data_IF_359957039280
#
_entry.id   IF_359957039280
#
_cell.length_a   1.000
_cell.length_b   1.000
_cell.length_c   1.000
_cell.angle_alpha   90.00
_cell.angle_beta   90.00
_cell.angle_gamma   90.00
#
_symmetry.space_group_name_H-M   'P 1'
#
loop_
_entity.id
_entity.type
_entity.pdbx_description
1 polymer ?
#
# COMPACT_ATOMS: atom_id res chain seq x y z
N UNK A 1 -34.90 25.67 16.44
CA UNK A 1 -34.50 24.14 15.61
C UNK A 1 -33.50 23.93 14.71
N UNK A 2 -32.74 23.01 14.95
CA UNK A 2 -31.49 22.58 14.68
C UNK A 2 -31.29 22.06 12.86
N UNK A 3 -30.13 22.51 12.10
CA UNK A 3 -30.22 22.05 10.73
C UNK A 3 -30.31 20.81 10.32
N UNK A 4 -31.11 20.36 9.54
CA UNK A 4 -31.38 18.66 9.48
C UNK A 4 -30.79 17.86 8.37
N UNK A 5 -29.89 18.85 7.62
CA UNK A 5 -28.73 18.59 6.84
C UNK A 5 -27.67 17.64 7.72
N UNK A 6 -27.41 18.15 8.94
CA UNK A 6 -26.49 17.43 9.77
C UNK A 6 -26.21 15.84 10.10
N UNK A 7 -27.57 15.67 9.77
CA UNK A 7 -27.85 13.93 9.81
C UNK A 7 -27.64 12.86 8.97
N UNK A 8 -27.75 13.59 7.66
CA UNK A 8 -26.78 12.55 6.69
C UNK A 8 -25.73 13.07 6.57
N UNK A 9 -25.07 14.15 6.90
CA UNK A 9 -23.60 14.18 6.96
C UNK A 9 -23.04 13.09 8.20
N UNK A 10 -23.58 12.83 9.00
CA UNK A 10 -23.24 12.29 10.33
C UNK A 10 -22.91 10.96 9.89
N UNK A 11 -24.66 10.36 8.66
CA UNK A 11 -24.37 8.98 8.58
C UNK A 11 -23.35 8.30 7.78
N UNK A 12 -23.28 9.55 6.69
CA UNK A 12 -22.05 9.51 5.44
C UNK A 12 -21.02 9.12 6.46
N UNK A 13 -20.61 9.80 7.41
CA UNK A 13 -19.17 9.95 8.18
C UNK A 13 -19.38 8.51 8.91
N UNK A 14 -19.96 8.01 9.40
CA UNK A 14 -20.16 7.01 10.56
C UNK A 14 -20.02 5.57 9.33
N UNK A 15 -20.66 5.65 8.29
CA UNK A 15 -20.67 4.58 6.91
C UNK A 15 -19.15 4.59 6.60
N UNK A 16 -18.15 5.78 6.32
CA UNK A 16 -17.20 5.82 6.22
C UNK A 16 -16.16 5.04 6.93
N UNK A 17 -16.16 5.32 8.16
CA UNK A 17 -15.74 4.59 9.14
C UNK A 17 -15.69 3.36 9.08
N UNK A 18 -17.37 2.70 8.97
CA UNK A 18 -17.56 1.46 9.17
C UNK A 18 -17.06 0.96 7.92
N UNK A 19 -17.47 1.39 6.66
CA UNK A 19 -16.58 0.96 5.07
C UNK A 19 -14.78 0.22 5.51
N UNK A 20 -14.63 0.91 6.26
CA UNK A 20 -12.89 0.77 6.44
C UNK A 20 -12.73 -0.55 7.00
N UNK A 21 -13.82 -0.60 8.26
CA UNK A 21 -13.48 -1.90 9.28
C UNK A 21 -14.50 -3.16 9.42
N UNK A 22 -15.40 -3.71 8.20
CA UNK A 22 -16.26 -4.62 7.96
C UNK A 22 -16.50 -5.29 9.24
N UNK A 23 -15.28 -5.54 9.66
CA UNK A 23 -15.55 -6.69 11.04
C UNK A 23 -16.17 -6.41 11.99
N UNK A 24 -15.88 -5.01 12.69
CA UNK A 24 -16.73 -4.60 13.92
C UNK A 24 -17.98 -4.70 13.84
N UNK A 25 -18.81 -5.21 14.58
CA UNK A 25 -20.58 -5.02 14.43
C UNK A 25 -20.37 -3.32 14.81
N UNK A 26 -22.16 -2.93 14.58
CA UNK A 26 -21.98 -1.59 14.87
C UNK A 26 -22.18 -1.17 16.33
N UNK A 27 -22.14 -1.88 17.67
CA UNK A 27 -22.31 -1.59 18.85
C UNK A 27 -20.56 -1.69 19.21
N UNK A 28 -19.65 -2.39 18.60
CA UNK A 28 -17.91 -2.17 18.52
C UNK A 28 -17.71 -0.88 17.92
N UNK A 29 -18.55 -0.54 16.38
CA UNK A 29 -17.89 0.87 16.07
C UNK A 29 -18.20 1.49 16.79
N UNK A 30 -19.51 1.78 17.39
CA UNK A 30 -20.10 2.80 18.75
C UNK A 30 -19.25 3.06 19.63
N UNK A 31 -18.80 1.99 20.42
CA UNK A 31 -17.79 1.52 21.56
C UNK A 31 -16.72 2.20 20.91
N UNK A 32 -16.14 1.88 19.82
CA UNK A 32 -14.68 2.64 19.52
C UNK A 32 -14.80 4.32 18.72
N UNK A 33 -15.86 4.60 18.76
CA UNK A 33 -16.13 6.17 18.57
C UNK A 33 -16.02 6.95 19.52
N UNK A 34 -17.03 6.19 20.81
CA UNK A 34 -16.85 6.79 22.06
C UNK A 34 -15.20 6.88 22.84
N UNK A 35 -14.84 5.88 22.38
CA UNK A 35 -13.01 5.94 22.94
C UNK A 35 -12.27 6.47 22.45
N UNK A 36 -12.90 7.19 21.08
CA UNK A 36 -11.96 8.08 20.21
C UNK A 36 -12.91 10.08 20.44
N UNK A 37 -13.64 9.89 21.80
CA UNK A 37 -14.33 11.23 22.64
C UNK A 37 -15.39 11.19 21.94
N UNK A 38 -16.45 10.43 20.78
CA UNK A 38 -17.82 10.55 20.06
C UNK A 38 -18.59 10.13 21.53
N UNK A 39 -19.00 10.78 22.66
CA UNK A 39 -19.83 11.21 23.35
C UNK A 39 -20.98 11.83 23.22
N UNK A 40 -21.91 11.53 24.37
CA UNK A 40 -23.41 11.94 24.31
C UNK A 40 -23.26 14.04 24.69
N UNK A 41 -21.73 14.36 25.07
CA UNK A 41 -22.03 15.64 25.00
C UNK A 41 -20.83 16.04 23.82
N UNK A 42 -20.37 15.31 22.92
CA UNK A 42 -19.88 15.88 21.29
C UNK A 42 -20.66 16.84 20.77
N UNK A 43 -19.90 17.90 20.28
CA UNK A 43 -20.85 18.84 19.02
C UNK A 43 -20.36 17.83 17.78
N UNK A 44 -21.58 17.89 16.65
CA UNK A 44 -21.71 17.23 15.60
C UNK A 44 -20.39 17.34 14.82
N UNK A 45 -19.65 18.89 14.49
CA UNK A 45 -18.37 19.02 14.30
C UNK A 45 -17.53 18.28 14.63
N UNK A 46 -17.47 18.42 16.46
CA UNK A 46 -16.40 17.14 16.79
C UNK A 46 -16.27 15.91 16.42
N UNK A 47 -17.50 15.29 16.21
CA UNK A 47 -17.78 14.13 15.96
C UNK A 47 -17.14 13.62 14.29
N UNK A 48 -17.68 14.71 13.57
CA UNK A 48 -17.37 14.35 12.23
C UNK A 48 -16.29 14.48 11.89
N UNK A 49 -15.46 15.45 12.73
CA UNK A 49 -13.77 16.03 12.78
C UNK A 49 -13.24 14.38 13.51
N UNK A 50 -14.06 13.73 13.97
CA UNK A 50 -13.53 12.67 14.61
C UNK A 50 -13.59 10.94 13.50
N UNK A 51 -14.51 10.87 13.26
CA UNK A 51 -15.07 9.94 11.88
C UNK A 51 -14.21 10.04 10.74
N UNK A 52 -14.12 11.28 10.25
CA UNK A 52 -13.23 11.89 9.26
C UNK A 52 -11.89 11.91 9.31
N UNK A 53 -11.45 11.72 10.72
CA UNK A 53 -9.97 11.26 10.78
C UNK A 53 -9.53 10.05 11.45
N UNK A 54 -10.54 8.94 11.41
CA UNK A 54 -10.21 7.27 11.75
C UNK A 54 -10.64 7.17 9.90
N UNK A 55 -11.60 7.21 9.55
CA UNK A 55 -11.77 6.93 8.00
C UNK A 55 -10.56 7.49 6.82
N UNK A 56 -10.10 8.83 7.36
CA UNK A 56 -8.78 8.72 6.73
C UNK A 56 -7.28 7.62 7.10
N UNK A 57 -7.21 7.46 8.31
CA UNK A 57 -6.23 5.83 8.70
C UNK A 57 -6.55 4.69 7.95
N UNK A 58 -8.14 4.49 7.65
CA UNK A 58 -8.47 3.31 7.54
C UNK A 58 -9.75 3.61 6.93
N UNK A 59 -9.74 3.91 5.39
CA UNK A 59 -10.13 4.23 4.08
C UNK A 59 -10.62 2.88 3.96
N UNK A 60 -12.09 2.92 3.69
CA UNK A 60 -13.19 1.50 2.52
C UNK A 60 -13.42 1.84 1.66
N UNK A 61 -12.44 2.75 1.05
CA UNK A 61 -12.13 2.70 -0.16
C UNK A 61 -10.57 3.35 -0.55
N UNK A 62 -10.04 3.01 -1.98
CA UNK A 62 -8.73 3.59 -2.38
C UNK A 62 -9.62 4.95 -2.92
N UNK A 63 -9.01 5.98 -2.46
CA UNK A 63 -9.73 7.75 -3.28
C UNK A 63 -8.78 7.35 -4.48
N UNK A 64 -9.65 7.60 -5.68
CA UNK A 64 -9.24 7.81 -6.75
C UNK A 64 -9.13 9.56 -7.41
N UNK A 65 -8.28 9.55 -8.10
CA UNK A 65 -8.30 10.51 -9.12
C UNK A 65 -7.81 9.95 -10.60
N UNK A 66 -9.60 10.54 -11.91
CA UNK A 66 -9.03 9.99 -12.65
C UNK A 66 -8.85 8.38 -13.13
N UNK A 67 -9.41 7.67 -12.12
CA UNK A 67 -9.32 5.85 -11.90
C UNK A 67 -8.31 5.99 -11.78
N UNK A 68 -6.82 6.58 -11.07
CA UNK A 68 -5.70 5.96 -10.83
C UNK A 68 -6.07 6.74 -9.28
N UNK A 69 -4.86 5.68 -8.40
CA UNK A 69 -4.97 6.16 -6.98
C UNK A 69 -4.45 7.95 -6.44
N UNK A 70 -5.04 8.29 -5.50
CA UNK A 70 -4.97 9.60 -5.01
C UNK A 70 -4.09 9.80 -3.88
N UNK A 71 -2.67 8.94 -4.25
CA UNK A 71 -1.47 8.98 -3.27
C UNK A 71 -1.33 7.41 -3.17
N UNK A 72 -0.60 6.98 -2.24
CA UNK A 72 0.21 6.01 -1.78
C UNK A 72 -0.82 5.21 -1.06
N UNK A 73 -1.04 3.91 -1.40
CA UNK A 73 -1.86 2.75 -0.38
C UNK A 73 -1.10 1.80 -0.61
N UNK A 74 -1.07 0.83 0.78
CA UNK A 74 -1.15 -0.29 0.81
C UNK A 74 -2.13 -0.88 0.91
N UNK A 75 -3.23 -2.09 0.42
CA UNK A 75 -3.86 -3.06 0.53
C UNK A 75 -3.32 -4.39 1.15
N UNK A 76 -4.08 -4.83 1.67
CA UNK A 76 -4.00 -6.53 2.03
C UNK A 76 -5.27 -7.45 1.69
N UNK A 77 -4.74 -7.75 0.98
CA UNK A 77 -5.71 -9.26 0.54
C UNK A 77 -5.73 -10.31 1.26
N UNK A 78 -6.63 -10.51 1.99
CA UNK A 78 -7.29 -11.53 2.58
C UNK A 78 -7.15 -12.95 1.79
N UNK A 79 -7.04 -13.93 3.30
CA UNK A 79 -6.51 -15.20 2.84
C UNK A 79 -5.23 -15.61 2.24
N UNK A 80 -4.75 -15.04 1.05
CA UNK A 80 -3.31 -15.38 0.35
C UNK A 80 -1.93 -14.86 0.88
N UNK A 81 -2.37 -13.89 2.06
CA UNK A 81 -0.88 -12.74 2.91
C UNK A 81 -0.51 -11.61 1.82
N UNK A 82 -1.28 -11.79 0.60
CA UNK A 82 -1.19 -10.58 -0.60
C UNK A 82 -1.14 -9.76 -0.22
N UNK A 83 0.07 -9.05 -0.12
CA UNK A 83 0.22 -7.32 -0.12
C UNK A 83 0.53 -6.41 -1.89
N UNK A 84 -0.82 -5.69 -1.71
CA UNK A 84 -0.41 -4.61 -2.75
C UNK A 84 -0.40 -3.52 -2.85
N UNK A 85 0.45 -2.76 -3.32
CA UNK A 85 1.23 -1.59 -2.83
C UNK A 85 0.64 -0.87 -4.33
N UNK A 86 0.16 0.38 -4.38
CA UNK A 86 -0.19 1.03 -5.61
C UNK A 86 -0.11 2.93 -5.01
N UNK A 87 0.31 3.52 -6.19
CA UNK A 87 0.84 5.06 -6.39
C UNK A 87 -0.77 4.96 -7.65
N UNK A 88 -0.51 6.49 -7.92
CA UNK A 88 -0.98 7.32 -9.49
C UNK A 88 -0.08 6.68 -10.79
N UNK A 89 0.56 5.54 -10.73
CA UNK A 89 1.13 5.22 -11.70
C UNK A 89 0.94 3.49 -12.01
N UNK A 90 2.17 2.82 -11.16
CA UNK A 90 2.38 1.67 -10.65
C UNK A 90 1.69 0.84 -9.38
N UNK A 91 1.56 -0.37 -9.70
CA UNK A 91 1.27 -1.26 -8.87
C UNK A 91 2.31 -2.47 -8.73
N UNK A 92 2.41 -2.66 -7.18
CA UNK A 92 3.30 -3.55 -6.99
C UNK A 92 2.74 -5.00 -6.38
N UNK A 93 2.53 -5.76 -6.78
CA UNK A 93 1.83 -7.30 -6.33
C UNK A 93 3.11 -7.94 -5.58
N UNK A 94 2.86 -8.37 -4.20
CA UNK A 94 3.48 -8.68 -3.38
C UNK A 94 2.94 -10.19 -2.27
N UNK A 95 3.08 -11.31 -3.11
CA UNK A 95 2.37 -11.82 -2.88
C UNK A 95 2.96 -13.06 -1.62
N UNK A 96 1.92 -14.07 -0.88
CA UNK A 96 2.55 -14.67 0.78
C UNK A 96 3.61 -15.72 -0.20
N UNK A 97 2.87 -16.05 -1.04
CA UNK A 97 4.01 -17.08 -1.64
C UNK A 97 4.19 -17.01 -3.08
N UNK A 98 5.78 -17.23 -3.82
CA UNK A 98 6.21 -16.40 -4.74
C UNK A 98 6.93 -15.37 -5.04
N UNK A 99 6.93 -14.99 -6.98
CA UNK A 99 7.80 -13.57 -6.82
C UNK A 99 7.09 -12.56 -6.85
N UNK A 100 7.32 -11.28 -5.97
CA UNK A 100 6.88 -9.87 -6.29
C UNK A 100 6.36 -9.61 -8.32
N UNK A 101 5.41 -9.17 -8.63
CA UNK A 101 5.15 -8.50 -9.40
C UNK A 101 5.18 -6.89 -10.00
N UNK A 102 5.35 -6.23 -10.42
CA UNK A 102 5.69 -4.67 -10.54
C UNK A 102 4.80 -4.66 -12.02
N UNK A 103 4.23 -3.78 -12.33
CA UNK A 103 3.65 -3.00 -13.58
C UNK A 103 3.35 -1.53 -13.57
N UNK A 104 2.92 -0.72 -14.93
CA UNK A 104 2.16 0.25 -15.20
C UNK A 104 0.50 0.19 -15.43
N UNK A 105 0.11 0.69 -14.48
CA UNK A 105 -1.62 0.25 -14.65
C UNK A 105 -2.55 1.79 -15.32
N UNK A 106 -3.64 1.48 -15.56
CA UNK A 106 -4.59 2.09 -16.40
C UNK A 106 -5.55 2.67 -15.71
N UNK A 107 -6.03 1.95 -14.85
CA UNK A 107 -7.44 2.37 -14.29
C UNK A 107 -7.66 1.58 -12.91
N UNK A 108 -8.14 1.92 -11.70
CA UNK A 108 -8.92 0.79 -10.86
C UNK A 108 -9.97 0.59 -10.94
N UNK A 109 -10.35 -0.61 -11.23
CA UNK A 109 -12.10 -0.55 -11.29
C UNK A 109 -12.59 -0.76 -10.20
N UNK A 110 -11.90 -1.58 -9.34
CA UNK A 110 -12.60 -1.53 -7.61
C UNK A 110 -12.01 -1.63 -6.82
N UNK A 111 -11.12 -1.46 -5.54
CA UNK A 111 -10.80 -0.93 -4.45
C UNK A 111 -11.65 -1.03 -3.28
N UNK A 112 -12.52 -1.31 -2.61
CA UNK A 112 -13.10 -1.46 -2.02
C UNK A 112 -13.05 -2.29 -1.27
N UNK A 113 -12.98 -2.01 0.60
CA UNK A 113 -12.84 -3.33 1.53
C UNK A 113 -13.37 -4.25 1.61
N UNK A 114 -13.51 -5.78 1.59
CA UNK A 114 -14.06 -6.44 1.57
C UNK A 114 -14.94 -6.89 0.12
N UNK A 115 -14.36 -6.35 -0.96
CA UNK A 115 -14.64 -6.56 -2.28
C UNK A 115 -13.56 -6.95 -3.03
N UNK A 116 -13.40 -7.68 -4.23
CA UNK A 116 -12.45 -7.95 -5.26
C UNK A 116 -11.31 -6.73 -5.79
N UNK A 117 -9.89 -6.40 -5.05
CA UNK A 117 -9.37 -5.65 -5.88
C UNK A 117 -9.39 -5.85 -7.35
N UNK A 118 -9.32 -4.86 -8.04
CA UNK A 118 -9.56 -5.13 -9.74
C UNK A 118 -9.18 -3.88 -10.05
N UNK A 119 -7.83 -4.19 -10.51
CA UNK A 119 -6.83 -3.21 -11.71
C UNK A 119 -6.65 -3.93 -12.58
N UNK A 120 -6.77 -2.50 -13.71
CA UNK A 120 -6.57 -2.77 -15.27
C UNK A 120 -5.51 -2.60 -15.52
N UNK A 121 -4.74 -3.22 -16.31
CA UNK A 121 -3.26 -2.59 -16.74
C UNK A 121 -2.94 -1.53 -17.98
N UNK A 122 -1.80 -1.14 -18.13
CA UNK A 122 -1.62 -0.30 -19.37
C UNK A 122 -2.14 -1.02 -20.45
N UNK A 123 -2.40 -1.90 -20.89
CA UNK A 123 -3.09 -2.96 -22.17
C UNK A 123 -4.43 -2.93 -22.04
N UNK A 124 -5.08 -2.76 -20.78
CA UNK A 124 -7.04 -2.54 -20.40
C UNK A 124 -7.00 -4.25 -20.00
N UNK A 125 -6.06 -4.93 -19.65
CA UNK A 125 -6.58 -6.17 -19.37
C UNK A 125 -7.03 -5.88 -17.58
N UNK A 126 -7.81 -6.66 -17.02
CA UNK A 126 -8.66 -6.51 -15.57
C UNK A 126 -7.87 -7.64 -14.95
N UNK A 127 -7.01 -7.08 -14.14
CA UNK A 127 -6.10 -7.86 -13.08
C UNK A 127 -7.28 -8.26 -11.54
N UNK A 128 -7.67 -9.72 -11.38
CA UNK A 128 -8.34 -9.61 -10.09
C UNK A 128 -7.30 -10.32 -8.61
N UNK A 129 -7.27 -9.25 -7.73
CA UNK A 129 -5.90 -9.95 -6.79
C UNK A 129 -6.50 -10.15 -5.43
N UNK A 130 -8.28 -10.42 -5.39
CA UNK A 130 -8.19 -11.58 -4.68
C UNK A 130 -9.27 -10.24 -3.15
N UNK A 131 -9.77 -10.81 -2.67
CA UNK A 131 -10.84 -9.79 -1.77
C UNK A 131 -9.60 -8.84 -0.73
N UNK A 132 -10.10 -7.00 -0.67
CA UNK A 132 -9.45 -6.68 0.14
C UNK A 132 -9.69 -6.59 2.11
N UNK A 133 -8.66 -7.31 2.58
CA UNK A 133 -9.11 -7.08 4.13
C UNK A 133 -9.57 -5.82 4.64
N UNK A 134 -7.90 -4.82 4.02
CA UNK A 134 -7.89 -3.27 4.48
C UNK A 134 -6.70 -2.78 3.30
N UNK A 135 -7.23 -1.93 3.78
CA UNK A 135 -6.53 -0.23 3.04
C UNK A 135 -5.62 0.87 4.05
N UNK A 136 -4.27 1.08 3.76
CA UNK A 136 -3.37 1.77 4.67
C UNK A 136 -2.98 2.81 4.07
N UNK A 137 -3.44 3.82 3.78
CA UNK A 137 -2.69 5.05 3.73
C UNK A 137 -1.52 5.15 3.98
N UNK A 138 -0.21 5.17 2.92
CA UNK A 138 1.32 5.58 3.44
C UNK A 138 1.56 7.21 2.65
N UNK A 139 2.35 7.34 3.82
CA UNK A 139 3.14 9.23 3.18
C UNK A 139 4.18 8.61 2.53
N UNK A 140 4.04 9.86 1.36
CA UNK A 140 5.46 9.83 0.44
C UNK A 140 6.91 9.86 1.70
N UNK A 141 7.70 9.17 1.80
CA UNK A 141 8.48 9.71 2.59
C UNK A 141 9.38 10.54 2.21
N UNK A 142 10.15 11.51 3.08
CA UNK A 142 11.28 12.28 2.60
C UNK A 142 12.69 11.27 1.92
N UNK A 143 12.35 10.06 2.24
CA UNK A 143 13.45 9.48 2.12
C UNK A 143 12.94 7.89 1.71
N UNK A 144 13.54 7.52 0.67
CA UNK A 144 12.44 6.15 -0.09
C UNK A 144 12.61 5.25 0.62
N UNK A 145 13.87 4.54 1.53
CA UNK A 145 14.16 3.42 1.90
C UNK A 145 13.87 3.53 3.85
N UNK A 146 13.24 4.07 4.26
CA UNK A 146 12.99 4.27 5.55
C UNK A 146 11.43 3.56 6.05
N UNK A 147 10.17 3.70 5.02
CA UNK A 147 9.16 3.34 5.18
C UNK A 147 8.20 3.27 4.18
N UNK A 148 9.12 3.16 2.93
CA UNK A 148 8.57 2.15 1.67
C UNK A 148 8.94 1.46 1.47
N UNK A 149 7.68 0.27 0.54
CA UNK A 149 8.65 -0.44 0.07
C UNK A 149 9.02 -0.41 -1.14
N UNK A 150 10.52 -0.76 -1.62
CA UNK A 150 11.32 -0.55 -2.87
C UNK A 150 11.56 -1.91 -3.50
N UNK A 151 11.15 -1.93 -4.55
CA UNK A 151 11.03 -3.08 -5.63
C UNK A 151 12.63 -2.82 -6.38
N UNK A 152 13.07 -3.79 -6.61
CA UNK A 152 14.36 -4.08 -7.29
C UNK A 152 14.53 -5.68 -8.42
N UNK A 153 14.39 -4.94 -9.53
CA UNK A 153 14.52 -5.96 -10.73
C UNK A 153 15.87 -6.21 -10.88
N UNK A 154 16.65 -7.14 -11.05
CA UNK A 154 17.80 -7.20 -12.11
C UNK A 154 17.57 -8.57 -12.79
N UNK A 155 18.92 -8.48 -14.11
CA UNK A 155 18.89 -9.68 -14.55
C UNK A 155 18.44 -11.21 -13.77
N UNK A 156 18.99 -11.17 -12.93
CA UNK A 156 19.21 -12.64 -12.24
C UNK A 156 18.27 -12.76 -10.65
N UNK A 157 17.95 -11.58 -10.59
CA UNK A 157 17.04 -11.35 -8.89
C UNK A 157 15.92 -10.39 -9.33
N UNK A 158 15.06 -10.73 -8.13
CA UNK A 158 14.20 -9.44 -7.89
C UNK A 158 14.29 -9.23 -6.08
N UNK A 159 13.93 -7.85 -5.77
CA UNK A 159 14.10 -7.92 -4.49
C UNK A 159 13.29 -6.62 -3.72
N UNK A 160 12.68 -6.91 -2.95
CA UNK A 160 11.94 -5.94 -1.92
C UNK A 160 12.33 -5.50 -1.09
N UNK A 161 12.66 -4.36 -0.83
CA UNK A 161 12.58 -3.85 0.85
C UNK A 161 11.33 -3.05 1.38
N UNK A 162 11.40 -3.23 2.74
CA UNK A 162 10.31 -2.89 3.59
C UNK A 162 10.48 -2.71 4.85
N UNK A 163 10.49 -1.31 5.22
CA UNK A 163 11.21 -1.00 6.59
C UNK A 163 12.32 -1.74 7.06
N UNK A 164 13.29 -1.14 6.34
CA UNK A 164 14.89 -2.29 6.39
C UNK A 164 15.16 -3.67 6.46
N UNK A 165 13.95 -4.39 5.77
CA UNK A 165 13.95 -5.63 5.65
C UNK A 165 14.00 -5.70 4.03
N UNK A 166 15.16 -6.39 3.76
CA UNK A 166 15.09 -7.22 2.20
C UNK A 166 14.88 -8.61 1.89
N UNK A 167 13.83 -8.78 1.32
CA UNK A 167 13.49 -10.11 0.61
C UNK A 167 14.01 -10.16 -0.90
N UNK A 168 14.90 -11.35 -0.63
CA UNK A 168 15.16 -11.35 -2.71
C UNK A 168 15.00 -12.75 -3.02
N UNK A 169 15.42 -13.03 -4.29
CA UNK A 169 14.98 -13.99 -5.28
C UNK A 169 15.46 -14.13 -6.26
N UNK A 170 16.29 -15.60 -6.30
CA UNK A 170 17.06 -15.82 -7.35
C UNK A 170 15.95 -16.13 -8.49
N UNK A 171 16.57 -15.37 -9.79
CA UNK A 171 15.74 -15.80 -11.00
C UNK A 171 16.69 -16.62 -11.85
N UNK A 172 16.68 -17.69 -11.52
CA UNK A 172 17.59 -19.32 -12.19
C UNK A 172 17.12 -20.30 -11.82
N UNK A 173 16.52 -20.52 -11.57
CA UNK A 173 15.90 -22.13 -10.97
C UNK A 173 14.38 -22.40 -10.86
N UNK A 174 13.79 -23.43 -11.53
CA UNK A 174 12.07 -23.77 -11.58
C UNK A 174 11.51 -23.52 -9.82
N UNK A 175 12.14 -23.39 -8.48
CA UNK A 175 11.70 -22.56 -7.96
C UNK A 175 12.87 -21.91 -7.10
N UNK A 176 12.05 -20.03 -7.14
CA UNK A 176 12.56 -19.28 -6.71
C UNK A 176 12.55 -19.26 -5.34
N UNK A 177 14.43 -19.25 -4.80
CA UNK A 177 14.37 -19.38 -3.34
C UNK A 177 14.52 -17.61 -2.51
N UNK A 178 13.32 -17.60 -1.89
CA UNK A 178 13.41 -16.22 -0.83
C UNK A 178 14.08 -16.48 0.04
N UNK A 179 15.41 -15.18 0.14
CA UNK A 179 15.99 -15.31 1.25
C UNK A 179 15.43 -14.11 2.29
N UNK A 180 15.28 -13.86 3.16
CA UNK A 180 15.41 -12.75 3.40
C UNK A 180 16.21 -11.97 4.94
N UNK A 181 16.59 -10.78 4.25
CA UNK A 181 17.88 -10.50 4.49
C UNK A 181 17.57 -9.11 5.49
N UNK A 182 18.38 -9.17 6.92
CA UNK A 182 18.70 -7.64 7.83
C UNK A 182 19.83 -6.71 7.11
N UNK A 183 18.78 -5.74 7.31
CA UNK A 183 19.54 -4.46 6.80
C UNK A 183 21.34 -4.26 6.88
N UNK A 184 21.58 -4.83 7.84
CA UNK A 184 23.41 -5.03 7.70
C UNK A 184 24.07 -5.99 7.07
N UNK A 185 22.98 -7.28 6.19
CA UNK A 185 23.95 -8.16 4.73
C UNK A 185 23.10 -7.23 3.41
N UNK A 186 23.27 -6.23 3.84
CA UNK A 186 22.63 -5.69 3.03
C UNK A 186 23.77 -4.21 2.19
N UNK A 187 24.20 -3.96 1.35
CA UNK A 187 25.05 -2.92 0.93
C UNK A 187 24.20 -1.63 0.46
N UNK A 188 24.07 -0.50 1.08
CA UNK A 188 23.17 0.57 0.58
C UNK A 188 23.99 1.93 0.49
N UNK A 189 23.27 2.44 -0.39
CA UNK A 189 24.42 3.84 -1.55
C UNK A 189 23.79 4.74 -0.37
N UNK A 190 24.55 6.21 -0.36
CA UNK A 190 24.20 7.16 0.40
C UNK A 190 23.06 7.92 -0.11
N UNK A 191 22.19 7.75 -0.66
CA UNK A 191 20.78 7.97 -0.96
C UNK A 191 19.95 6.72 -0.65
N UNK A 192 20.45 5.85 -0.32
CA UNK A 192 20.00 4.41 0.65
C UNK A 192 19.80 3.33 -0.01
N UNK A 193 19.75 3.41 -1.36
CA UNK A 193 19.41 2.47 -2.83
C UNK A 193 20.29 1.15 -2.42
N UNK A 194 20.03 -0.09 -2.56
CA UNK A 194 20.49 -1.18 -2.16
C UNK A 194 21.26 -1.70 -3.69
N UNK A 195 22.80 -1.72 -3.31
CA UNK A 195 23.79 -2.14 -4.09
C UNK A 195 23.60 -3.51 -4.36
N UNK A 196 23.77 -4.32 -3.52
CA UNK A 196 23.81 -5.69 -3.26
C UNK A 196 23.33 -6.10 -1.92
N UNK A 197 23.72 -7.15 -1.97
CA UNK A 197 23.07 -8.55 -0.65
C UNK A 197 24.04 -9.42 -0.55
N UNK A 198 24.16 -10.15 0.49
CA UNK A 198 25.32 -11.12 1.21
C UNK A 198 24.07 -11.96 1.38
N UNK A 199 23.74 -13.18 0.78
CA UNK A 199 23.44 -14.30 0.82
C UNK A 199 23.92 -15.65 0.74
N UNK A 200 23.75 -16.81 2.10
CA UNK A 200 24.44 -17.77 2.02
C UNK A 200 25.98 -17.57 2.11
N UNK A 201 26.47 -16.08 2.70
CA UNK A 201 28.40 -16.15 2.78
C UNK A 201 28.59 -15.24 1.04
N UNK A 202 27.87 -15.51 0.32
CA UNK A 202 28.52 -14.86 -1.51
C UNK A 202 27.79 -13.21 -1.24
N UNK A 203 28.06 -12.11 -1.48
CA UNK A 203 28.02 -10.99 -1.79
C UNK A 203 27.07 -11.10 -3.75
N UNK A 204 25.71 -11.02 -3.35
CA UNK A 204 25.35 -10.63 -4.80
C UNK A 204 25.06 -9.17 -5.25
N UNK A 205 26.32 -8.41 -6.07
CA UNK A 205 25.81 -7.51 -6.35
C UNK A 205 24.89 -7.03 -7.02
N UNK A 206 23.35 -6.01 -7.25
CA UNK A 206 22.85 -5.83 -7.79
C UNK A 206 23.12 -4.89 -8.81
N UNK A 207 23.52 -5.44 -9.93
CA UNK A 207 24.08 -4.54 -11.08
C UNK A 207 23.44 -3.33 -11.78
N UNK A 208 24.01 -2.60 -12.98
CA UNK A 208 22.88 -1.12 -13.28
C UNK A 208 21.96 -0.91 -13.61
N UNK A 209 21.28 -2.58 -13.85
CA UNK A 209 19.78 -1.94 -14.24
C UNK A 209 18.97 -2.90 -13.17
N UNK A 210 19.15 -1.36 -12.09
CA UNK A 210 17.97 -1.48 -11.02
C UNK A 210 16.80 -0.56 -11.61
N UNK A 211 15.85 -1.39 -11.02
CA UNK A 211 14.17 -0.75 -11.95
C UNK A 211 13.67 -0.19 -10.30
N UNK A 212 14.47 0.88 -9.28
CA UNK A 212 13.87 1.09 -7.84
C UNK A 212 12.53 1.75 -8.39
N UNK A 213 11.30 1.26 -7.57
CA UNK A 213 10.21 1.60 -7.15
C UNK A 213 10.17 2.40 -5.85
N UNK A 214 10.48 3.24 -5.56
CA UNK A 214 9.83 4.34 -4.46
C UNK A 214 8.27 4.91 -4.93
N UNK A 215 7.35 4.16 -4.35
CA UNK A 215 5.97 4.59 -4.01
C UNK A 215 6.15 6.12 -3.96
N UNK A 216 5.81 7.16 -4.92
CA UNK A 216 5.14 8.10 -5.21
C UNK A 216 6.51 9.49 -5.25
N UNK A 217 7.94 8.84 -5.46
CA UNK A 217 8.56 9.82 -6.03
C UNK A 217 8.64 10.07 -7.78
N UNK A 218 8.68 11.31 -7.74
CA UNK A 218 8.83 11.78 -9.00
C UNK A 218 9.73 11.69 -9.53
N UNK A 219 10.22 10.81 -10.84
CA UNK A 219 11.22 10.55 -11.27
C UNK A 219 12.65 12.08 -11.25
N UNK A 220 13.60 11.79 -10.82
CA UNK A 220 14.65 13.11 -10.32
C UNK A 220 15.24 13.48 -12.09
N UNK A 221 14.89 15.14 -11.76
CA UNK A 221 15.34 15.62 -13.03
C UNK A 221 16.46 15.11 -14.16
N UNK A 222 16.90 14.08 -14.20
CA UNK A 222 18.02 13.35 -15.36
C UNK A 222 17.03 12.49 -15.90
N UNK A 223 16.53 12.59 -16.81
CA UNK A 223 15.78 11.83 -17.94
C UNK A 223 15.50 12.62 -18.85
N UNK A 224 16.29 13.66 -19.63
CA UNK A 224 16.14 13.98 -20.67
C UNK A 224 17.32 14.72 -21.29
N UNK A 225 17.90 13.93 -21.67
CA UNK A 225 19.00 14.05 -22.96
C UNK A 225 18.39 13.51 -24.17
#
# INVERSE_FOLDING_TARGET
MQDVTRIPRMLSAVQDVWEGQPDLSLGALIGMLENFGVTWGAEDEEALRICRGIARRHPGRVPLRQGKADGLFRIVIAESRTQVFLDGEKVLVVPGEGTPSMWDYRAIRNAQVGYPLVIEDAFGIAHRLGVIERIEPRRTPKRPHEEQPVFYEGADYKAWSLSGRVTAWEVGRRQAKATTLRRNDCDWDAEGRLRGFTAGGTRVPLGDDIRVFACGLEPGPDARE
#
